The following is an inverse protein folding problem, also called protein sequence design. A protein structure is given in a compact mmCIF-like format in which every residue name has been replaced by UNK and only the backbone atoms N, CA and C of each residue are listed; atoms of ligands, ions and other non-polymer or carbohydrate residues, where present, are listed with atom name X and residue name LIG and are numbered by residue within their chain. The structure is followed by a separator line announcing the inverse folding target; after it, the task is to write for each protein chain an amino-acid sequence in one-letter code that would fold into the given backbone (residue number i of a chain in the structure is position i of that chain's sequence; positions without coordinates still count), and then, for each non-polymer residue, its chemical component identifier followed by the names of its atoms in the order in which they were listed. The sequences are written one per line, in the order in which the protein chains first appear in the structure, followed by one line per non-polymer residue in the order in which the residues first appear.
data_IF_302456443565
#
_entry.id   IF_302456443565
#
_cell.length_a   1.000
_cell.length_b   1.000
_cell.length_c   1.000
_cell.angle_alpha   90.00
_cell.angle_beta   90.00
_cell.angle_gamma   90.00
#
_symmetry.space_group_name_H-M   'P 1'
#
loop_
_entity.id
_entity.type
_entity.pdbx_description
1 polymer ?
#
# COMPACT_ATOMS: atom_id res chain seq x y z
N UNK A 1 17.78 -1.21 -13.19
CA UNK A 1 16.70 -1.72 -12.01
C UNK A 1 15.75 -2.33 -13.17
N UNK A 2 15.35 -3.50 -13.16
CA UNK A 2 14.30 -4.93 -13.86
C UNK A 2 13.09 -4.32 -13.22
N UNK A 3 12.30 -3.40 -14.25
CA UNK A 3 10.69 -2.67 -14.48
C UNK A 3 10.37 -3.89 -13.86
N UNK A 4 9.96 -4.81 -13.22
CA UNK A 4 8.74 -5.36 -13.29
C UNK A 4 7.64 -5.01 -12.92
N UNK A 5 6.95 -5.70 -14.15
CA UNK A 5 5.55 -5.35 -14.99
C UNK A 5 4.54 -5.34 -14.05
N UNK A 6 4.63 -6.42 -13.21
CA UNK A 6 3.65 -6.92 -11.65
C UNK A 6 3.91 -6.10 -10.74
N UNK A 7 5.05 -5.42 -10.22
CA UNK A 7 5.30 -4.23 -9.38
C UNK A 7 4.65 -2.88 -9.92
N UNK A 8 4.96 -2.54 -11.28
CA UNK A 8 3.77 -1.38 -12.16
C UNK A 8 2.52 -1.60 -11.72
N UNK A 9 2.22 -2.58 -12.28
CA UNK A 9 0.80 -2.67 -11.93
C UNK A 9 0.01 -3.14 -10.46
N UNK A 10 0.75 -3.02 -9.49
CA UNK A 10 0.18 -3.20 -8.04
C UNK A 10 0.53 -2.00 -7.15
N UNK A 11 1.56 -0.97 -8.00
CA UNK A 11 1.37 0.09 -7.55
C UNK A 11 0.14 1.46 -8.50
N UNK A 12 -0.11 0.96 -9.40
CA UNK A 12 -1.29 1.57 -9.80
C UNK A 12 -2.31 1.43 -9.39
N UNK A 13 -2.33 -0.36 -9.08
CA UNK A 13 -4.09 -0.70 -8.02
C UNK A 13 -3.73 0.14 -6.74
N UNK A 14 -2.50 0.04 -6.66
CA UNK A 14 -2.30 1.05 -4.46
C UNK A 14 -2.57 2.40 -4.88
N UNK A 15 -2.10 3.08 -5.74
CA UNK A 15 -2.34 4.52 -6.02
C UNK A 15 -3.86 4.93 -6.34
N UNK A 16 -4.68 3.82 -7.12
CA UNK A 16 -6.22 4.02 -7.08
C UNK A 16 -6.97 4.01 -6.23
N UNK A 17 -6.56 2.62 -5.38
CA UNK A 17 -7.12 2.41 -3.92
C UNK A 17 -7.12 4.04 -3.05
N UNK A 18 -5.86 4.32 -2.91
CA UNK A 18 -6.02 5.48 -1.94
C UNK A 18 -6.62 6.90 -2.48
N UNK A 19 -6.82 6.92 -3.15
CA UNK A 19 -8.01 7.83 -4.35
C UNK A 19 -8.89 7.47 -3.85
N UNK A 20 -9.70 5.98 -4.27
CA UNK A 20 -10.66 5.91 -4.05
C UNK A 20 -11.49 5.89 -2.42
N UNK A 21 -10.15 5.54 -1.74
CA UNK A 21 -10.51 5.68 -0.29
C UNK A 21 -10.98 7.19 0.22
N UNK A 22 -10.03 7.92 -0.45
CA UNK A 22 -10.40 9.71 -0.44
C UNK A 22 -11.37 10.10 -0.72
N UNK A 23 -11.93 9.75 -1.92
CA UNK A 23 -12.90 10.09 -2.62
C UNK A 23 -14.41 9.67 -2.16
N UNK A 24 -14.29 8.17 -1.62
CA UNK A 24 -15.44 7.75 -0.71
C UNK A 24 -15.90 8.35 0.45
N UNK A 25 -14.63 9.65 1.46
CA UNK A 25 -15.14 9.96 2.24
C UNK A 25 -14.60 9.32 3.51
N UNK A 26 -13.06 8.60 3.05
CA UNK A 26 -12.24 8.39 4.32
C UNK A 26 -12.89 9.49 5.68
N UNK A 27 -12.92 8.46 6.89
CA UNK A 27 -12.89 9.01 8.23
C UNK A 27 -12.08 8.89 9.20
N UNK A 28 -11.45 7.72 8.74
CA UNK A 28 -10.40 7.65 10.05
C UNK A 28 -9.25 8.23 10.33
N UNK A 29 -8.21 8.38 10.81
CA UNK A 29 -7.23 8.90 11.16
C UNK A 29 -5.99 8.61 9.64
N UNK A 30 -5.72 10.10 8.88
CA UNK A 30 -4.86 9.90 8.41
C UNK A 30 -3.72 9.14 8.14
N UNK A 31 -3.16 9.03 9.34
CA UNK A 31 -2.13 7.98 9.86
C UNK A 31 -2.13 6.51 9.60
N UNK A 32 -3.25 6.27 9.61
CA UNK A 32 -4.18 4.72 9.49
C UNK A 32 -4.76 4.40 7.94
N UNK A 33 -4.69 5.31 7.52
CA UNK A 33 -5.12 5.35 5.98
C UNK A 33 -4.72 4.46 5.26
N UNK A 34 -3.03 3.58 5.31
CA UNK A 34 -2.29 2.80 4.88
C UNK A 34 -3.16 1.68 5.16
N UNK A 35 -3.11 1.41 6.56
CA UNK A 35 -3.29 0.13 7.35
C UNK A 35 -5.12 -0.29 6.55
N UNK A 36 -6.03 0.79 6.88
CA UNK A 36 -7.27 0.62 6.65
C UNK A 36 -7.26 0.35 4.79
N UNK A 37 -6.80 0.61 3.84
CA UNK A 37 -6.52 0.54 2.43
C UNK A 37 -6.04 -0.67 2.26
N UNK A 38 -5.04 -1.22 2.65
CA UNK A 38 -4.12 -2.58 2.66
C UNK A 38 -4.22 -3.60 3.33
N UNK A 39 -5.10 -3.62 4.76
CA UNK A 39 -4.41 -4.40 5.46
C UNK A 39 -5.94 -5.13 6.41
N UNK A 40 -7.23 -4.21 5.78
CA UNK A 40 -8.59 -4.56 6.94
C UNK A 40 -8.95 -5.73 5.45
N UNK A 41 -8.75 -5.96 4.35
CA UNK A 41 -9.13 -7.12 3.45
C UNK A 41 -7.71 -7.34 3.00
N UNK A 42 -8.28 -8.93 2.24
CA UNK A 42 -6.86 -9.53 1.06
C UNK A 42 -7.28 -9.00 -0.05
N UNK A 43 -6.24 -8.32 -0.54
CA UNK A 43 -5.89 -7.90 -2.26
C UNK A 43 -5.92 -9.39 -2.50
N UNK A 44 -5.34 -10.55 -2.41
CA UNK A 44 -5.98 -11.80 -3.31
C UNK A 44 -6.13 -12.78 -2.49
N UNK A 45 -7.40 -13.47 -2.54
CA UNK A 45 -8.08 -14.77 -2.05
C UNK A 45 -7.62 -15.36 -3.06
N UNK A 46 -7.19 -16.77 -2.60
CA UNK A 46 -7.24 -18.21 -3.47
C UNK A 46 -5.62 -18.48 -3.92
N UNK A 47 -4.87 -19.75 -3.07
CA UNK A 47 -3.69 -19.74 -3.15
C UNK A 47 -3.71 -20.16 -4.80
N UNK A 48 -4.08 -20.54 -5.51
CA UNK A 48 -3.92 -20.59 -6.83
C UNK A 48 -3.56 -19.41 -7.66
N UNK A 49 -4.39 -18.15 -7.24
CA UNK A 49 -3.99 -16.63 -8.12
C UNK A 49 -3.11 -16.20 -7.22
N UNK A 50 -2.76 -16.49 -6.01
CA UNK A 50 -1.49 -15.85 -5.30
C UNK A 50 -0.21 -16.40 -5.59
N UNK A 51 -0.17 -17.41 -6.01
CA UNK A 51 1.00 -18.23 -6.75
C UNK A 51 1.02 -17.48 -7.89
N UNK A 52 0.26 -17.42 -8.86
CA UNK A 52 0.42 -16.74 -9.78
C UNK A 52 0.81 -15.10 -10.20
N UNK A 53 0.05 -14.43 -9.03
CA UNK A 53 0.46 -12.80 -9.15
C UNK A 53 1.78 -13.22 -8.85
N UNK A 54 2.37 -13.64 -7.48
CA UNK A 54 3.88 -13.72 -6.93
C UNK A 54 4.88 -14.11 -7.69
N UNK A 55 4.51 -15.25 -8.98
CA UNK A 55 5.39 -15.51 -10.22
C UNK A 55 5.64 -14.60 -11.09
N UNK A 56 4.56 -14.05 -11.44
CA UNK A 56 5.05 -12.31 -12.49
C UNK A 56 5.55 -11.58 -11.91
N UNK A 57 5.49 -11.14 -10.36
CA UNK A 57 5.94 -10.47 -9.23
C UNK A 57 7.60 -10.72 -9.26
N UNK A 58 7.85 -12.13 -9.60
CA UNK A 58 9.28 -12.73 -9.44
C UNK A 58 9.12 -13.36 -7.45
N UNK A 59 9.31 -14.20 -6.75
CA UNK A 59 9.02 -15.08 -5.80
C UNK A 59 9.81 -14.25 -4.56
N UNK A 60 11.10 -14.01 -5.05
CA UNK A 60 12.37 -14.36 -4.29
C UNK A 60 12.56 -12.49 -4.05
N UNK A 61 12.42 -11.97 -5.05
CA UNK A 61 11.81 -10.01 -4.51
C UNK A 61 11.03 -9.85 -3.79
N UNK A 62 10.06 -10.53 -4.05
CA UNK A 62 8.84 -10.74 -3.16
C UNK A 62 8.90 -11.08 -1.66
N UNK A 63 9.60 -12.19 -1.15
CA UNK A 63 10.20 -12.64 -0.49
C UNK A 63 11.57 -11.61 0.58
N UNK A 64 12.26 -11.07 -0.29
CA UNK A 64 13.31 -10.32 0.31
C UNK A 64 12.67 -8.84 0.46
N UNK A 65 12.26 -8.68 -0.22
CA UNK A 65 10.88 -7.19 0.26
C UNK A 65 10.51 -7.13 1.08
N UNK A 66 9.68 -8.57 1.59
CA UNK A 66 8.90 -8.78 2.62
C UNK A 66 9.65 -8.44 3.94
N UNK A 67 10.79 -9.82 4.22
CA UNK A 67 11.46 -9.97 4.71
C UNK A 67 12.62 -8.94 5.73
N UNK A 68 12.48 -7.67 4.81
CA UNK A 68 13.56 -6.34 4.48
C UNK A 68 12.73 -5.70 5.55
N UNK A 69 11.30 -5.33 4.96
CA UNK A 69 10.45 -4.88 5.68
C UNK A 69 10.08 -4.84 7.36
N UNK A 70 9.75 -6.46 7.33
CA UNK A 70 9.53 -6.63 8.59
C UNK A 70 10.42 -6.77 9.67
N UNK A 71 11.62 -6.96 9.28
CA UNK A 71 13.18 -7.04 10.03
C UNK A 71 13.39 -5.20 10.32
N UNK A 72 13.12 -4.07 9.49
CA UNK A 72 13.42 -2.94 9.33
C UNK A 72 12.50 -2.28 10.69
N UNK A 73 11.46 -2.79 10.34
CA UNK A 73 10.13 -2.15 11.25
C UNK A 73 9.41 -2.77 12.69
N UNK A 74 10.15 -3.81 12.69
CA UNK A 74 9.45 -5.26 13.82
C UNK A 74 10.76 -5.94 14.61
N UNK A 75 11.86 -5.74 13.74
CA UNK A 75 12.73 -6.99 14.25
C UNK A 75 13.10 -8.21 13.95
N UNK A 76 11.95 -8.78 13.81
CA UNK A 76 11.40 -10.17 13.21
C UNK A 76 10.63 -10.46 12.06
N UNK A 77 10.47 -11.66 11.37
CA UNK A 77 9.88 -11.86 10.36
C UNK A 77 8.38 -12.91 10.66
N UNK A 78 7.30 -11.90 10.97
CA UNK A 78 6.13 -12.49 11.39
C UNK A 78 5.36 -13.02 9.77
N UNK A 79 5.26 -12.85 8.78
CA UNK A 79 4.60 -13.64 7.88
C UNK A 79 5.20 -14.97 7.68
N UNK A 80 3.94 -15.71 7.03
CA UNK A 80 4.35 -16.92 6.79
C UNK A 80 4.38 -17.11 5.26
N UNK A 81 6.13 -16.92 4.88
CA UNK A 81 6.62 -16.88 3.77
C UNK A 81 6.26 -18.42 2.80
N UNK A 82 6.17 -19.17 3.49
CA UNK A 82 5.50 -20.40 2.70
C UNK A 82 4.27 -20.29 2.52
N UNK A 83 3.10 -19.19 2.92
CA UNK A 83 1.78 -19.11 2.46
C UNK A 83 2.00 -18.02 1.26
N UNK A 84 1.24 -18.39 0.09
CA UNK A 84 1.70 -17.47 -0.89
C UNK A 84 0.56 -16.38 -0.47
N UNK A 85 -1.06 -16.58 -0.23
CA UNK A 85 -1.80 -15.47 0.15
C UNK A 85 -1.50 -14.95 1.18
N UNK A 86 -0.43 -15.01 2.14
CA UNK A 86 -0.10 -14.15 3.34
C UNK A 86 1.01 -13.29 2.62
N UNK A 87 1.89 -14.09 1.89
CA UNK A 87 3.39 -13.16 1.17
C UNK A 87 2.22 -12.16 0.46
N UNK A 88 1.85 -12.32 -0.79
CA UNK A 88 1.43 -11.29 -1.48
C UNK A 88 0.61 -10.34 -1.00
N UNK A 89 -0.05 -10.91 -0.16
CA UNK A 89 -1.11 -9.79 1.09
C UNK A 89 -0.19 -8.83 1.53
N UNK A 90 1.28 -9.55 2.54
CA UNK A 90 1.88 -8.33 3.09
C UNK A 90 2.73 -7.51 1.50
N UNK A 91 2.99 -8.30 0.68
CA UNK A 91 3.69 -7.37 -0.03
C UNK A 91 2.91 -6.40 -0.71
N UNK A 92 1.34 -6.64 -0.82
CA UNK A 92 0.62 -5.34 -1.72
C UNK A 92 0.54 -4.33 -0.57
N UNK A 93 0.69 -4.67 0.83
CA UNK A 93 0.33 -3.75 1.93
C UNK A 93 2.09 -2.91 1.61
N UNK A 94 2.76 -3.39 1.86
CA UNK A 94 4.24 -2.58 1.45
C UNK A 94 4.27 -1.68 0.41
N UNK A 95 3.55 -2.42 -0.63
CA UNK A 95 3.58 -1.50 -2.01
C UNK A 95 2.96 -0.64 -1.85
N UNK A 96 1.86 -0.27 -1.09
CA UNK A 96 0.42 0.70 -0.49
C UNK A 96 1.32 1.90 0.17
N UNK A 97 2.08 1.23 0.85
CA UNK A 97 2.75 2.00 2.20
C UNK A 97 3.72 2.75 1.24
N UNK A 98 4.70 2.37 -0.06
CA UNK A 98 5.73 3.41 -0.68
C UNK A 98 4.70 4.05 -1.35
N UNK A 99 3.88 3.32 -2.12
CA UNK A 99 3.03 4.68 -2.99
C UNK A 99 2.17 5.57 -2.45
N UNK A 100 1.77 5.77 -1.03
CA UNK A 100 1.33 6.13 -0.01
C UNK A 100 2.39 7.49 0.24
N UNK A 101 2.96 7.28 0.58
CA UNK A 101 4.60 8.20 1.10
C UNK A 101 4.81 8.93 -0.49
N UNK A 102 5.00 8.52 -1.60
CA UNK A 102 5.58 9.14 -2.55
C UNK A 102 4.62 9.79 -3.21
N UNK A 103 3.17 9.38 -3.18
CA UNK A 103 2.02 10.36 -3.67
C UNK A 103 2.04 11.96 -2.72
N UNK A 104 2.03 11.45 -1.22
CA UNK A 104 2.06 12.35 -0.43
C UNK A 104 3.35 13.54 -0.09
N UNK A 105 4.76 13.02 -0.26
CA UNK A 105 5.55 13.85 -0.27
C UNK A 105 5.25 15.07 -0.96
N UNK A 106 5.89 15.90 0.22
CA UNK A 106 5.65 17.50 -0.25
C UNK A 106 4.33 17.78 -0.15
N UNK A 107 3.46 17.32 -0.27
CA UNK A 107 2.10 17.73 0.25
C UNK A 107 1.20 18.31 1.73
N UNK A 108 1.76 19.37 1.54
CA UNK A 108 1.52 20.71 2.48
C UNK A 108 0.41 20.02 3.24
N UNK A 109 -1.40 19.61 3.00
CA UNK A 109 -2.30 19.77 3.66
C UNK A 109 -2.05 18.05 4.61
N UNK A 110 -1.83 17.25 3.20
CA UNK A 110 -1.04 16.23 4.15
C UNK A 110 -0.78 16.02 5.14
N UNK A 111 0.77 16.84 5.18
CA UNK A 111 1.50 16.90 6.34
C UNK A 111 0.98 17.48 7.38
N UNK A 112 0.68 18.18 7.15
CA UNK A 112 -0.50 19.05 8.78
C UNK A 112 -1.32 18.80 9.09
N UNK A 113 -2.36 17.60 8.12
CA UNK A 113 -3.05 16.44 8.88
C UNK A 113 -3.13 14.92 9.23
N UNK A 114 -1.90 14.73 8.93
CA UNK A 114 -1.25 13.64 9.06
C UNK A 114 -1.58 13.06 10.40
N UNK A 115 -1.91 13.24 11.91
CA UNK A 115 -2.50 12.55 12.89
C UNK A 115 -3.66 13.17 13.13
N UNK A 116 -4.64 14.26 12.44
CA UNK A 116 -5.78 14.06 12.36
C UNK A 116 -7.13 13.25 11.99
N UNK A 117 -7.95 13.22 12.38
CA UNK A 117 -9.39 12.96 11.71
C UNK A 117 -9.88 13.01 10.74
N UNK A 118 -9.77 12.79 9.21
CA UNK A 118 -10.18 12.79 8.09
C UNK A 118 -11.56 13.36 8.17
N UNK A 119 -11.75 14.34 7.35
CA UNK A 119 -12.80 14.75 7.33
C UNK A 119 -13.01 15.00 5.38
N UNK A 120 -14.46 15.58 5.09
CA UNK A 120 -14.37 15.71 3.32
C UNK A 120 -13.93 16.76 3.06
N UNK A 121 -13.15 18.02 3.52
CA UNK A 121 -12.96 19.24 3.12
C UNK A 121 -11.10 18.57 2.64
N UNK A 122 -11.08 18.11 3.56
CA UNK A 122 -9.32 17.85 3.63
C UNK A 122 -9.30 16.64 3.33
N UNK A 123 -9.86 15.79 2.71
CA UNK A 123 -9.92 14.88 1.78
C UNK A 123 -9.99 15.20 0.66
N UNK A 124 -10.87 16.37 -0.37
CA UNK A 124 -11.13 17.09 -1.39
C UNK A 124 -9.35 17.87 -1.47
N UNK A 125 -9.14 18.74 -0.30
CA UNK A 125 -7.66 19.62 -0.55
C UNK A 125 -6.53 18.77 -0.91
N UNK A 126 -6.43 17.59 -0.12
CA UNK A 126 -5.54 16.39 -0.62
C UNK A 126 -5.24 15.97 -2.27
N UNK A 127 -6.82 15.66 -2.29
CA UNK A 127 -6.86 14.98 -3.50
C UNK A 127 -6.35 16.42 -4.80
N UNK A 128 -7.25 17.29 -4.81
CA UNK A 128 -6.34 18.63 -5.42
C UNK A 128 -4.85 18.75 -5.51
N UNK A 129 -4.23 18.35 -4.24
CA UNK A 129 -2.84 18.58 -3.90
C UNK A 129 -2.06 17.53 -5.09
N UNK A 130 -2.51 16.40 -5.22
CA UNK A 130 -1.63 15.32 -5.44
C UNK A 130 -2.19 15.26 -7.09
N UNK A 131 -3.50 16.25 -7.39
CA UNK A 131 -3.83 16.27 -9.02
C UNK A 131 -2.75 16.99 -9.46
N UNK A 132 -1.94 18.17 -9.15
CA UNK A 132 -1.26 19.40 -9.07
C UNK A 132 -0.02 18.50 -9.41
N UNK A 133 0.75 17.71 -8.89
CA UNK A 133 1.65 17.14 -8.88
C UNK A 133 2.35 16.26 -10.26
#
# INVERSE_FOLDING_TARGET
MYNNNKEKEMREEARSAIIEALRDGYSGYYCDLHNEVFNTDYYIIGTYKAKQALTEYDVWDAIEKVQAYERDNFGEVYTDLSNPEKLINMLYYIIGEEVLNEMMDGVEVWNENWNNLADEETNAAILKAIEKK
#
